data_IF_851791954262
#
_entry.id   IF_851791954262
#
_cell.length_a   1.000
_cell.length_b   1.000
_cell.length_c   1.000
_cell.angle_alpha   90.00
_cell.angle_beta   90.00
_cell.angle_gamma   90.00
#
_symmetry.space_group_name_H-M   'P 1'
#
loop_
_entity.id
_entity.type
_entity.pdbx_description
1 polymer ?
#
# COMPACT_ATOMS: atom_id res chain seq x y z
N UNK A 1 5.62 24.54 -4.01
CA UNK A 1 4.73 24.61 -2.67
C UNK A 1 3.32 24.80 -3.40
N UNK A 2 2.26 24.12 -2.67
CA UNK A 2 0.71 23.66 -3.05
C UNK A 2 -0.04 25.26 -3.29
N UNK A 3 -0.73 25.42 -4.01
CA UNK A 3 -1.70 26.48 -3.77
C UNK A 3 -2.74 26.10 -2.69
N UNK A 4 -3.66 27.80 -2.28
CA UNK A 4 -4.50 26.79 -1.80
C UNK A 4 -5.96 26.24 -2.80
N UNK A 5 -5.97 27.25 -4.01
CA UNK A 5 -7.33 26.32 -5.23
C UNK A 5 -6.35 24.66 -5.23
N UNK A 6 -5.24 24.28 -5.26
CA UNK A 6 -4.77 23.04 -5.02
C UNK A 6 -4.99 22.16 -4.11
N UNK A 7 -4.99 22.61 -2.88
CA UNK A 7 -5.65 21.87 -1.42
C UNK A 7 -6.95 21.70 -1.53
N UNK A 8 -7.97 23.10 -2.22
CA UNK A 8 -9.35 22.60 -1.99
C UNK A 8 -9.48 21.48 -2.78
N UNK A 9 -9.20 21.83 -4.16
CA UNK A 9 -9.66 20.87 -5.78
C UNK A 9 -8.71 19.30 -5.07
N UNK A 10 -7.88 18.90 -4.17
CA UNK A 10 -7.48 17.73 -4.07
C UNK A 10 -8.15 17.43 -2.73
N UNK A 11 -8.89 18.26 -2.17
CA UNK A 11 -9.57 17.74 -0.85
C UNK A 11 -10.91 17.17 -1.22
N UNK A 12 -11.44 17.95 -2.21
CA UNK A 12 -12.92 17.41 -3.38
C UNK A 12 -12.48 16.40 -3.49
N UNK A 13 -11.67 16.08 -4.87
CA UNK A 13 -11.34 15.04 -5.41
C UNK A 13 -11.16 13.64 -4.25
N UNK A 14 -10.24 13.64 -3.45
CA UNK A 14 -10.68 12.77 -2.06
C UNK A 14 -11.70 12.39 -1.69
N UNK A 15 -12.45 13.39 -1.29
CA UNK A 15 -13.95 12.88 -0.85
C UNK A 15 -14.46 12.60 -2.19
N UNK A 16 -14.76 13.01 -3.22
CA UNK A 16 -15.22 12.67 -4.61
C UNK A 16 -15.16 10.80 -4.61
N UNK A 17 -13.89 10.55 -5.00
CA UNK A 17 -13.28 9.14 -4.66
C UNK A 17 -13.68 7.95 -3.57
N UNK A 18 -13.20 8.89 -2.03
CA UNK A 18 -14.03 8.14 -1.20
C UNK A 18 -15.63 7.76 -1.18
N UNK A 19 -16.53 8.93 -2.01
CA UNK A 19 -18.48 8.53 -2.37
C UNK A 19 -18.31 7.43 -3.18
N UNK A 20 -17.82 7.65 -4.42
CA UNK A 20 -17.99 6.90 -5.96
C UNK A 20 -17.57 5.56 -5.16
N UNK A 21 -16.13 5.27 -4.71
CA UNK A 21 -15.80 3.90 -3.83
C UNK A 21 -16.79 3.55 -2.92
N UNK A 22 -18.03 4.09 -2.22
CA UNK A 22 -18.25 3.94 -1.13
C UNK A 22 -18.00 3.36 0.08
N UNK A 23 -16.24 4.43 1.12
CA UNK A 23 -15.86 4.08 1.43
C UNK A 23 -15.92 4.83 2.84
N UNK A 24 -17.09 5.29 2.53
CA UNK A 24 -17.59 6.35 3.61
C UNK A 24 -16.60 7.18 4.10
N UNK A 25 -16.32 7.97 5.60
CA UNK A 25 -15.32 8.70 6.49
C UNK A 25 -14.15 7.84 6.88
N UNK A 26 -14.91 6.82 7.82
CA UNK A 26 -14.05 6.10 8.71
C UNK A 26 -12.64 5.69 7.81
N UNK A 27 -11.84 5.24 9.13
CA UNK A 27 -10.33 5.06 8.40
C UNK A 27 -10.57 3.18 7.47
N UNK A 28 -9.61 3.48 6.66
CA UNK A 28 -9.78 2.55 5.28
C UNK A 28 -9.07 1.18 5.94
N UNK A 29 -7.79 1.12 6.60
CA UNK A 29 -7.54 0.63 7.07
C UNK A 29 -6.88 -0.37 6.00
N UNK A 30 -6.64 -1.77 5.93
CA UNK A 30 -6.73 -2.62 4.73
C UNK A 30 -7.65 -2.68 3.53
N UNK A 31 -8.53 -2.09 4.02
CA UNK A 31 -9.78 -1.91 2.74
C UNK A 31 -8.90 -1.60 1.48
N UNK A 32 -7.67 -0.53 1.26
CA UNK A 32 -7.26 -0.31 -0.11
C UNK A 32 -7.14 -0.93 -0.69
N UNK A 33 -6.45 -2.28 -0.39
CA UNK A 33 -5.81 -3.69 -1.00
C UNK A 33 -7.39 -3.96 -1.92
N UNK A 34 -9.08 -3.50 -1.26
CA UNK A 34 -9.91 -3.87 -1.92
C UNK A 34 -10.49 -3.17 -3.08
N UNK A 35 -10.07 -2.00 -2.33
CA UNK A 35 -10.21 -0.52 -3.73
C UNK A 35 -9.37 -0.73 -4.92
N UNK A 36 -7.72 -1.10 -4.67
CA UNK A 36 -7.06 -1.05 -5.50
C UNK A 36 -7.85 -2.46 -6.70
N UNK A 37 -8.24 -3.51 -6.23
CA UNK A 37 -8.98 -4.63 -6.96
C UNK A 37 -9.85 -4.42 -7.45
N UNK A 38 -10.96 -3.41 -6.98
CA UNK A 38 -12.30 -2.88 -7.44
C UNK A 38 -11.91 -2.12 -8.46
N UNK A 39 -11.08 -1.11 -8.83
CA UNK A 39 -10.54 -0.62 -9.84
C UNK A 39 -9.89 -1.21 -11.04
N UNK A 40 -9.47 -2.63 -10.77
CA UNK A 40 -9.07 -3.49 -11.95
C UNK A 40 -7.29 -3.42 -12.08
N UNK A 41 -7.12 -2.88 -11.03
CA UNK A 41 -5.53 -1.76 -10.71
C UNK A 41 -4.94 -3.94 -10.53
N UNK A 42 -3.50 -4.21 -11.18
CA UNK A 42 -2.84 -5.23 -10.62
C UNK A 42 -2.07 -4.81 -9.81
N UNK A 43 -2.02 -5.13 -8.37
CA UNK A 43 -0.53 -5.13 -7.84
C UNK A 43 0.70 -5.97 -7.57
N UNK A 44 1.21 -5.75 -7.57
CA UNK A 44 2.72 -6.02 -7.96
C UNK A 44 3.70 -6.10 -6.54
N UNK A 45 3.73 -6.75 -5.47
CA UNK A 45 4.71 -6.68 -4.55
C UNK A 45 6.12 -7.26 -4.75
N UNK A 46 6.91 -6.40 -4.65
CA UNK A 46 8.12 -6.58 -4.91
C UNK A 46 9.17 -5.96 -3.78
N UNK A 47 10.59 -6.71 -3.33
CA UNK A 47 11.07 -6.39 -2.16
C UNK A 47 12.20 -5.70 -2.92
N UNK A 48 12.23 -4.41 -3.20
CA UNK A 48 13.69 -3.88 -3.71
C UNK A 48 14.73 -3.88 -2.51
N UNK A 49 15.93 -4.65 -2.60
CA UNK A 49 16.89 -4.15 -1.57
C UNK A 49 17.56 -3.20 -1.97
N UNK A 50 17.84 -2.24 -1.28
CA UNK A 50 18.72 -1.34 -1.41
C UNK A 50 19.93 -1.93 -1.15
N UNK A 51 21.24 -2.06 -1.91
CA UNK A 51 22.44 -2.59 -1.85
C UNK A 51 23.50 -1.35 -1.19
N UNK A 52 22.52 -0.50 -0.72
CA UNK A 52 23.44 0.81 -0.23
C UNK A 52 23.31 1.09 1.48
N UNK A 53 24.49 1.57 1.69
CA UNK A 53 23.83 2.51 3.81
C UNK A 53 23.03 3.64 3.35
N UNK A 54 22.45 3.61 2.32
CA UNK A 54 21.60 5.46 2.86
C UNK A 54 20.24 4.85 3.28
N UNK A 55 19.34 5.23 4.51
CA UNK A 55 18.19 4.86 5.13
C UNK A 55 17.21 5.23 4.28
N UNK A 56 17.24 5.48 3.36
CA UNK A 56 15.94 5.54 2.42
C UNK A 56 15.98 5.16 0.33
N UNK A 57 14.70 3.91 0.75
CA UNK A 57 14.62 3.55 -0.46
C UNK A 57 14.75 4.56 -1.33
N UNK A 58 15.17 4.38 -3.19
CA UNK A 58 14.96 5.84 -3.72
C UNK A 58 13.19 5.14 -4.28
N UNK A 59 13.14 3.96 -4.22
CA UNK A 59 12.02 3.37 -5.36
C UNK A 59 10.58 3.33 -3.99
N UNK A 60 9.43 4.05 -3.88
CA UNK A 60 8.60 3.53 -2.54
C UNK A 60 7.11 3.00 -3.76
N UNK A 61 6.81 3.51 -4.70
CA UNK A 61 6.04 2.20 -5.57
C UNK A 61 5.72 3.23 -6.84
N UNK A 62 5.41 2.36 -8.03
CA UNK A 62 5.63 2.51 -9.38
C UNK A 62 4.04 2.56 -9.87
N UNK A 63 3.06 3.78 -11.07
CA UNK A 63 1.95 3.26 -11.47
C UNK A 63 2.58 3.19 -12.79
N UNK A 64 1.90 2.14 -12.99
CA UNK A 64 2.06 2.24 -14.83
C UNK A 64 0.65 1.99 -15.36
N UNK A 65 0.19 2.33 -16.44
CA UNK A 65 -1.02 1.76 -17.62
C UNK A 65 -0.87 2.32 -18.81
N UNK A 66 -1.13 0.91 -19.48
CA UNK A 66 -1.37 1.20 -21.20
C UNK A 66 -2.42 1.17 -21.51
N UNK A 67 -3.09 1.62 -22.71
CA UNK A 67 -4.16 2.08 -23.02
C UNK A 67 -3.71 1.17 -24.73
N UNK A 68 -4.56 0.11 -24.90
CA UNK A 68 -4.36 -0.67 -25.80
C UNK A 68 -5.57 -0.08 -26.93
N UNK A 69 -4.98 -0.24 -28.16
CA UNK A 69 -5.59 0.38 -29.64
C UNK A 69 -7.02 0.26 -29.16
N UNK A 70 -7.67 -1.01 -29.04
CA UNK A 70 -9.45 -1.57 -28.71
C UNK A 70 -9.93 -0.68 -27.33
N UNK A 71 -9.05 0.21 -26.63
CA UNK A 71 -9.75 0.86 -25.39
C UNK A 71 -9.48 -0.11 -24.21
N UNK A 72 -8.81 -1.34 -24.13
CA UNK A 72 -8.74 -1.68 -22.96
C UNK A 72 -7.62 -1.09 -22.73
N UNK A 73 -7.11 -0.50 -20.79
CA UNK A 73 -6.43 -0.14 -20.44
C UNK A 73 -5.92 -1.10 -19.32
N UNK A 74 -4.87 -1.27 -19.26
CA UNK A 74 -4.32 -2.61 -17.73
C UNK A 74 -3.64 -1.69 -16.49
N UNK A 75 -3.78 -1.51 -15.56
CA UNK A 75 -3.03 -0.69 -15.08
C UNK A 75 -2.39 -1.76 -13.93
N UNK A 76 -1.22 -1.36 -13.64
CA UNK A 76 -0.38 -1.75 -12.36
C UNK A 76 0.17 -0.99 -11.57
N UNK A 77 0.05 -1.44 -10.46
CA UNK A 77 0.78 -0.72 -9.18
C UNK A 77 1.85 -1.63 -9.05
N UNK A 78 3.42 -1.47 -8.96
CA UNK A 78 4.57 -1.84 -8.03
C UNK A 78 4.62 -1.08 -6.94
N UNK A 79 4.70 -2.26 -5.77
CA UNK A 79 4.99 -1.64 -4.56
C UNK A 79 6.25 -1.90 -3.55
N UNK A 80 7.01 -1.23 -3.55
CA UNK A 80 8.04 -1.70 -2.58
C UNK A 80 7.89 -1.99 -1.06
N UNK A 81 7.88 -3.36 -0.65
CA UNK A 81 7.76 -4.21 0.68
C UNK A 81 8.95 -4.09 1.09
N UNK A 82 10.23 -3.84 1.22
CA UNK A 82 11.18 -3.46 2.24
C UNK A 82 10.48 -2.12 2.82
N UNK A 83 10.20 -1.44 2.58
CA UNK A 83 9.52 -0.11 3.68
C UNK A 83 8.43 -0.72 4.79
N UNK A 84 8.34 0.26 5.66
CA UNK A 84 7.67 0.20 6.87
C UNK A 84 6.24 0.02 6.14
N UNK A 85 5.40 -0.82 6.82
CA UNK A 85 4.01 -1.10 6.15
C UNK A 85 2.57 0.21 6.23
N UNK A 86 3.21 1.16 7.06
CA UNK A 86 2.47 2.59 7.64
C UNK A 86 2.23 3.27 6.09
N UNK A 87 4.07 3.65 5.61
CA UNK A 87 4.47 3.90 4.55
C UNK A 87 4.06 3.20 3.29
N UNK A 88 3.80 1.34 3.18
CA UNK A 88 3.95 0.89 2.21
C UNK A 88 2.11 1.15 1.86
N UNK A 89 0.91 1.70 2.80
CA UNK A 89 -0.61 1.85 2.79
C UNK A 89 -0.09 3.16 2.37
N UNK A 90 0.73 4.46 2.52
CA UNK A 90 0.57 5.33 2.22
C UNK A 90 0.81 5.63 0.67
N UNK A 91 1.88 5.20 0.17
CA UNK A 91 2.11 4.71 -1.16
C UNK A 91 1.40 4.51 -2.31
N UNK A 92 0.30 3.68 -1.51
CA UNK A 92 -0.62 3.19 -2.02
C UNK A 92 -1.55 4.28 -2.58
N UNK A 93 -2.25 4.62 -1.57
CA UNK A 93 -2.55 5.87 -1.56
C UNK A 93 -2.18 6.82 -2.66
N UNK A 94 -0.74 7.21 -2.65
CA UNK A 94 -0.32 8.21 -3.69
C UNK A 94 -0.37 7.44 -5.03
N UNK A 95 -0.20 6.28 -5.22
CA UNK A 95 -0.32 5.78 -6.93
C UNK A 95 -1.66 5.84 -7.00
N UNK A 96 -2.78 5.66 -6.29
CA UNK A 96 -4.27 5.83 -6.85
C UNK A 96 -4.77 7.30 -7.07
N UNK A 97 -4.20 8.49 -6.64
CA UNK A 97 -3.77 10.17 -7.22
C UNK A 97 -3.01 9.59 -8.76
N UNK A 98 -2.56 9.06 -9.16
CA UNK A 98 -1.90 8.74 -10.66
C UNK A 98 -3.06 8.24 -11.24
N UNK A 99 -3.43 6.91 -11.02
CA UNK A 99 -4.30 6.05 -11.59
C UNK A 99 -5.62 7.44 -11.57
N UNK A 100 -6.46 8.24 -10.83
CA UNK A 100 -7.42 8.98 -10.82
C UNK A 100 -7.21 10.59 -12.06
N UNK A 101 -5.89 10.39 -11.81
CA UNK A 101 -5.68 11.81 -12.97
C UNK A 101 -4.98 10.91 -14.10
N UNK A 102 -4.79 10.04 -14.25
CA UNK A 102 -4.32 9.43 -15.49
C UNK A 102 -4.15 10.05 -16.96
N UNK A 103 -3.48 10.82 -17.50
CA UNK A 103 -3.04 11.69 -18.40
C UNK A 103 -1.42 11.08 -18.74
N UNK A 104 -0.60 10.69 -18.13
CA UNK A 104 0.47 10.14 -18.30
C UNK A 104 0.38 8.06 -18.16
N UNK A 105 0.63 7.95 -19.37
CA UNK A 105 0.75 6.09 -19.02
C UNK A 105 2.27 5.77 -18.19
N UNK A 106 2.72 6.53 -17.79
CA UNK A 106 4.17 5.92 -16.49
C UNK A 106 4.31 6.49 -15.49
N UNK A 107 4.15 6.49 -13.90
CA UNK A 107 4.83 7.40 -13.12
C UNK A 107 5.55 6.75 -12.11
N UNK A 108 6.73 6.88 -12.04
CA UNK A 108 7.87 6.83 -10.98
C UNK A 108 7.62 7.10 -9.40
N UNK A 109 7.50 6.89 -8.20
CA UNK A 109 7.55 7.73 -7.40
C UNK A 109 8.69 7.24 -6.41
N UNK A 110 9.63 8.35 -5.86
CA UNK A 110 10.25 8.27 -5.17
C UNK A 110 10.35 8.72 -3.44
N UNK A 111 9.90 8.03 -2.81
CA UNK A 111 9.35 8.43 -1.40
C UNK A 111 9.04 9.83 -0.84
N UNK A 112 8.79 9.64 0.09
CA UNK A 112 7.78 10.81 0.60
C UNK A 112 8.66 12.45 0.60
N UNK A 113 9.85 12.57 0.92
CA UNK A 113 10.74 13.22 1.05
C UNK A 113 11.59 13.67 -0.13
N UNK A 114 11.23 13.98 -1.40
CA UNK A 114 12.46 13.79 -2.84
C UNK A 114 12.10 14.34 -4.01
N UNK A 115 10.48 14.71 -3.91
CA UNK A 115 10.16 15.88 -5.29
C UNK A 115 9.70 16.88 -4.67
N UNK A 116 10.28 17.68 -5.57
CA UNK A 116 9.40 19.39 -5.79
C UNK A 116 8.74 19.27 -6.91
N UNK A 117 8.42 18.66 -7.60
CA UNK A 117 7.47 18.38 -8.34
C UNK A 117 6.31 18.63 -7.91
N UNK A 118 5.43 19.11 -8.30
CA UNK A 118 3.98 19.69 -8.20
C UNK A 118 2.82 18.47 -8.43
N UNK A 119 3.38 17.83 -8.84
CA UNK A 119 2.27 16.67 -9.72
C UNK A 119 2.53 15.62 -7.68
N UNK A 120 3.85 15.23 -7.54
CA UNK A 120 4.11 14.79 -6.38
C UNK A 120 3.55 15.05 -5.31
N UNK A 121 3.78 16.45 -5.40
CA UNK A 121 3.04 17.24 -3.92
C UNK A 121 1.49 17.26 -3.55
N UNK A 122 0.43 16.82 -5.11
CA UNK A 122 -0.38 17.06 -5.23
C UNK A 122 -0.91 15.06 -4.97
N UNK A 123 -0.08 14.40 -5.29
CA UNK A 123 -0.30 12.87 -4.92
C UNK A 123 0.31 12.51 -3.35
N UNK A 124 0.71 13.44 -2.94
CA UNK A 124 1.05 13.05 -1.58
C UNK A 124 0.32 13.91 -0.69
N UNK A 125 -0.19 14.79 -0.85
CA UNK A 125 -1.43 15.97 -0.49
C UNK A 125 -2.92 15.07 -0.20
N UNK A 126 -3.12 14.05 -1.45
CA UNK A 126 -4.35 12.76 -1.62
C UNK A 126 -4.27 12.45 -0.90
N UNK A 127 -3.06 11.24 -1.15
CA UNK A 127 -2.54 10.27 -0.11
C UNK A 127 -2.92 10.52 1.34
N UNK A 128 -2.86 11.86 1.78
CA UNK A 128 -3.11 12.24 3.39
C UNK A 128 -4.68 12.56 3.25
N UNK A 129 -4.93 13.01 2.40
CA UNK A 129 -6.25 13.38 2.91
C UNK A 129 -7.17 12.34 2.54
N UNK A 130 -7.23 11.33 1.42
CA UNK A 130 -7.88 10.00 1.39
C UNK A 130 -7.99 9.55 2.36
N UNK A 131 -6.69 8.87 2.68
CA UNK A 131 -6.51 8.02 3.94
C UNK A 131 -7.06 8.62 5.23
N UNK A 132 -7.01 10.03 5.87
CA UNK A 132 -7.52 10.97 6.97
C UNK A 132 -8.21 12.25 6.09
N UNK A 133 -9.56 11.81 5.99
CA UNK A 133 -9.79 13.12 5.58
C UNK A 133 -10.35 14.00 6.87
N UNK A 134 -10.21 15.57 5.85
CA UNK A 134 -9.85 16.82 7.08
C UNK A 134 -10.82 17.26 7.88
N UNK A 135 -12.35 16.68 7.90
CA UNK A 135 -13.23 17.01 8.66
C UNK A 135 -13.61 15.31 9.39
N UNK A 136 -12.87 14.45 9.32
CA UNK A 136 -12.29 13.80 10.52
C UNK A 136 -11.28 14.09 11.55
N UNK A 137 -9.94 14.44 10.96
CA UNK A 137 -9.00 14.76 11.40
C UNK A 137 -10.03 15.95 12.57
N UNK A 138 -10.51 16.84 12.04
CA UNK A 138 -10.64 18.16 12.90
C UNK A 138 -11.73 17.42 14.09
N UNK A 139 -12.73 16.33 13.75
CA UNK A 139 -13.36 15.70 14.39
C UNK A 139 -12.32 15.00 15.62
N UNK A 140 -11.45 14.25 15.21
CA UNK A 140 -11.11 13.55 16.07
C UNK A 140 -10.29 14.20 16.99
N UNK A 141 -9.72 15.54 16.65
CA UNK A 141 -8.88 16.88 17.69
C UNK A 141 -9.63 17.13 18.73
N UNK A 142 -11.31 17.70 18.00
CA UNK A 142 -12.13 18.25 18.99
C UNK A 142 -12.63 17.23 20.02
N UNK A 143 -12.80 16.44 19.83
CA UNK A 143 -13.54 15.40 20.65
C UNK A 143 -12.37 14.80 21.86
N UNK A 144 -11.31 15.36 21.69
CA UNK A 144 -9.66 14.75 22.60
C UNK A 144 -9.63 16.21 23.19
N UNK A 145 -10.03 17.43 22.22
CA UNK A 145 -9.52 18.89 23.50
C UNK A 145 -11.40 19.38 23.36
N UNK A 146 -12.56 18.98 23.80
CA UNK A 146 -13.40 19.80 24.51
C UNK A 146 -14.08 20.33 23.58
N UNK A 147 -14.09 20.00 22.01
CA UNK A 147 -14.60 21.11 21.05
C UNK A 147 -13.35 22.14 20.39
N UNK A 148 -12.87 22.39 21.01
CA UNK A 148 -11.46 23.30 20.63
C UNK A 148 -10.57 22.46 19.02
N UNK A 149 -10.55 23.43 17.82
CA UNK A 149 -9.62 22.52 17.10
C UNK A 149 -7.79 22.66 17.58
N UNK A 150 -7.61 24.00 18.10
CA UNK A 150 -6.58 24.29 18.68
C UNK A 150 -6.04 23.62 19.95
N UNK A 151 -4.69 22.99 19.74
CA UNK A 151 -3.98 22.09 21.16
C UNK A 151 -3.33 22.75 21.35
N UNK A 152 -2.99 24.23 21.43
CA UNK A 152 -2.61 25.53 22.23
C UNK A 152 -2.22 24.62 24.00
N UNK A 153 -1.20 24.59 24.65
CA UNK A 153 -1.03 24.31 25.37
C UNK A 153 -1.19 22.48 25.76
N UNK A 154 -1.30 21.84 25.01
CA UNK A 154 -1.10 20.52 24.83
C UNK A 154 0.54 20.12 25.40
N UNK A 155 1.19 19.46 26.14
CA UNK A 155 1.89 18.84 26.55
C UNK A 155 2.38 17.48 25.80
N UNK A 156 3.95 17.87 24.90
CA UNK A 156 4.32 16.63 23.85
C UNK A 156 3.80 15.70 23.90
N UNK A 157 3.91 14.75 25.33
CA UNK A 157 3.45 13.56 25.28
C UNK A 157 1.85 13.34 25.38
N UNK A 158 1.27 14.18 25.58
CA UNK A 158 -0.25 14.31 25.08
C UNK A 158 -0.53 14.38 23.28
N UNK A 159 0.68 15.65 22.86
CA UNK A 159 0.45 15.50 21.11
C UNK A 159 0.85 13.60 20.50
N UNK A 160 1.40 13.12 20.88
CA UNK A 160 2.15 11.86 20.72
C UNK A 160 1.29 10.66 21.08
N UNK A 161 0.42 10.81 21.87
CA UNK A 161 -0.75 9.98 22.41
C UNK A 161 -1.50 10.32 21.38
N UNK A 162 -2.16 11.19 20.57
CA UNK A 162 -3.22 11.62 19.55
C UNK A 162 -2.58 11.28 18.90
N UNK A 163 -1.42 11.37 18.57
CA UNK A 163 -0.67 11.22 17.44
C UNK A 163 -0.47 9.43 16.59
N UNK A 164 -0.33 8.80 18.00
CA UNK A 164 -0.09 7.46 17.72
C UNK A 164 -1.69 6.51 17.96
N UNK A 165 -2.72 7.05 18.46
CA UNK A 165 -4.11 6.55 18.07
C UNK A 165 -4.41 6.85 16.68
N UNK A 166 -4.45 8.28 16.31
CA UNK A 166 -4.24 8.51 14.58
C UNK A 166 -3.70 7.55 13.60
N UNK A 167 -2.26 7.13 14.28
CA UNK A 167 -1.41 6.38 13.26
C UNK A 167 -2.07 4.98 13.68
N UNK A 168 -3.13 4.14 14.31
CA UNK A 168 -2.95 2.96 14.56
C UNK A 168 -3.91 3.09 13.88
N UNK A 169 -5.20 3.71 13.85
CA UNK A 169 -7.07 3.66 13.59
C UNK A 169 -6.60 4.03 12.14
N UNK A 170 -5.95 4.83 11.70
CA UNK A 170 -6.14 5.51 9.95
C UNK A 170 -4.82 5.04 9.60
N UNK A 171 -3.95 4.19 10.02
CA UNK A 171 -2.56 3.84 9.39
C UNK A 171 -1.84 4.43 8.33
N UNK A 172 -1.43 5.59 8.95
CA UNK A 172 -1.28 7.09 8.30
C UNK A 172 0.52 6.95 9.00
N UNK A 173 1.04 7.26 8.31
CA UNK A 173 3.02 7.63 9.10
C UNK A 173 2.85 8.77 9.52
N UNK A 174 3.35 8.50 10.60
CA UNK A 174 3.71 9.40 12.12
C UNK A 174 4.35 11.14 11.18
N UNK A 175 5.16 11.01 10.32
CA UNK A 175 5.44 12.62 9.60
C UNK A 175 4.19 13.22 8.85
N UNK A 176 3.81 12.10 8.19
CA UNK A 176 1.93 12.70 7.59
C UNK A 176 1.24 13.03 8.25
N UNK A 177 0.70 12.62 9.82
CA UNK A 177 -0.26 12.72 10.66
C UNK A 177 0.28 14.35 11.01
N UNK A 178 1.39 14.48 12.02
CA UNK A 178 2.41 15.59 12.25
C UNK A 178 1.85 17.03 11.23
N UNK A 179 2.03 16.70 9.87
CA UNK A 179 1.90 17.55 8.96
C UNK A 179 0.58 18.00 8.84
N UNK A 180 -0.88 17.07 8.64
CA UNK A 180 -1.92 16.85 8.36
C UNK A 180 -2.25 17.51 9.86
N UNK A 181 -1.83 17.44 11.17
CA UNK A 181 -2.44 18.59 12.22
C UNK A 181 -1.94 19.62 12.31
N UNK A 182 -0.81 20.31 11.34
CA UNK A 182 -0.41 21.60 11.23
C UNK A 182 -1.30 22.51 10.29
N UNK A 183 -1.72 21.32 9.22
CA UNK A 183 -2.64 21.95 8.03
C UNK A 183 -3.94 22.26 8.44
N UNK A 184 -4.43 21.08 9.77
CA UNK A 184 -5.69 21.90 10.44
C UNK A 184 -5.59 22.87 11.52
N UNK A 185 -4.44 23.62 11.31
CA UNK A 185 -4.37 24.36 12.69
C UNK A 185 -4.09 23.71 14.06
N UNK A 186 -4.53 22.97 13.93
CA UNK A 186 -4.06 22.18 15.57
C UNK A 186 -2.69 21.99 16.31
N UNK A 187 -1.91 22.40 15.59
CA UNK A 187 -0.52 22.83 16.20
C UNK A 187 0.58 23.88 15.30
N UNK A 188 0.93 24.28 15.78
CA UNK A 188 2.06 25.44 15.72
C UNK A 188 3.14 24.86 14.78
N UNK A 189 3.35 25.97 13.87
CA UNK A 189 4.51 25.73 12.61
C UNK A 189 6.15 25.03 13.66
N UNK A 190 6.39 26.03 15.02
CA UNK A 190 7.28 25.35 15.71
C UNK A 190 6.82 23.93 16.75
N UNK A 191 5.83 23.58 17.04
CA UNK A 191 5.52 22.37 17.24
C UNK A 191 5.76 21.17 16.18
N UNK A 192 4.98 21.74 15.17
CA UNK A 192 5.69 20.79 13.80
C UNK A 192 7.05 20.39 13.91
N UNK A 193 7.70 21.45 13.71
CA UNK A 193 9.33 20.80 13.86
C UNK A 193 9.78 20.32 14.65
N UNK A 194 9.42 20.80 15.76
CA UNK A 194 9.71 19.90 16.87
C UNK A 194 9.49 18.61 16.85
N UNK A 195 8.16 17.73 16.54
CA UNK A 195 7.23 17.00 16.52
C UNK A 195 8.33 15.94 15.25
N UNK A 196 8.74 16.45 13.99
CA UNK A 196 9.21 15.84 13.05
C UNK A 196 10.63 15.72 13.40
N UNK A 197 11.43 16.25 14.44
CA UNK A 197 13.17 15.48 15.12
C UNK A 197 12.93 14.15 15.51
N UNK A 198 11.23 13.97 15.95
CA UNK A 198 11.59 12.69 17.38
C UNK A 198 11.38 11.40 16.14
N UNK A 199 12.62 10.43 16.60
CA UNK A 199 12.17 9.07 15.76
C UNK A 199 11.22 8.76 16.31
N UNK A 200 10.58 8.21 15.17
CA UNK A 200 9.18 7.59 15.79
C UNK A 200 9.14 5.75 15.78
N UNK A 201 10.01 5.14 15.00
CA UNK A 201 10.73 4.22 15.76
C UNK A 201 11.94 3.82 16.21
N UNK A 202 12.03 4.75 17.07
CA UNK A 202 13.03 4.47 18.26
C UNK A 202 12.51 3.78 19.42
N UNK A 203 12.87 2.43 19.81
CA UNK A 203 12.17 1.32 20.49
C UNK A 203 12.26 1.69 21.90
N UNK A 204 13.26 2.31 22.61
CA UNK A 204 13.30 3.03 23.72
C UNK A 204 12.29 4.61 24.00
N UNK A 205 12.47 4.87 22.65
CA UNK A 205 11.94 6.08 22.45
C UNK A 205 10.25 6.06 23.21
N UNK A 206 9.83 7.81 23.68
CA UNK A 206 8.21 7.77 24.36
C UNK A 206 7.00 7.36 23.31
N UNK A 207 7.36 7.93 22.07
CA UNK A 207 6.17 7.34 21.29
C UNK A 207 6.27 6.34 21.22
N UNK A 208 7.13 5.23 20.68
CA UNK A 208 7.14 3.88 20.79
C UNK A 208 6.14 3.13 21.65
N UNK A 209 6.72 3.36 23.29
CA UNK A 209 6.17 2.97 24.25
C UNK A 209 4.38 3.07 24.32
N UNK A 210 4.01 4.71 23.44
CA UNK A 210 2.31 4.59 23.69
C UNK A 210 1.69 4.12 22.80
N UNK A 211 2.49 4.00 21.32
CA UNK A 211 2.08 3.28 20.23
C UNK A 211 1.99 1.87 20.48
N UNK A 212 2.75 1.30 21.12
CA UNK A 212 2.66 -0.07 21.84
C UNK A 212 1.39 -0.43 23.08
N UNK A 213 1.22 0.70 23.49
CA UNK A 213 0.13 0.33 24.89
C UNK A 213 -0.84 0.82 24.38
N UNK A 214 -0.83 1.81 23.24
CA UNK A 214 -2.58 2.18 22.88
C UNK A 214 -3.32 0.98 21.74
N UNK A 215 -2.10 -0.12 20.97
CA UNK A 215 -2.69 -0.92 19.81
C UNK A 215 -1.79 -1.59 19.84
N UNK A 216 -0.89 -2.82 20.31
CA UNK A 216 0.04 -3.28 19.80
C UNK A 216 0.63 -4.04 18.91
N UNK A 217 -1.40 -4.47 18.39
CA UNK A 217 -0.98 -5.38 17.18
C UNK A 217 -1.24 -4.56 16.19
N UNK A 218 -2.30 -3.36 15.81
CA UNK A 218 -1.80 -2.15 15.01
C UNK A 218 -0.52 -1.82 14.90
N UNK A 219 -0.02 -1.21 16.24
CA UNK A 219 1.41 -0.58 16.36
C UNK A 219 2.49 -1.63 15.63
N UNK A 220 2.81 -2.49 15.92
CA UNK A 220 3.58 -3.72 15.77
C UNK A 220 3.16 -3.74 13.99
N UNK A 221 2.44 -3.96 13.61
CA UNK A 221 2.12 -4.36 12.03
C UNK A 221 2.45 -3.40 11.23
N UNK A 222 1.66 -1.95 11.72
CA UNK A 222 2.51 -0.63 10.82
C UNK A 222 3.68 -0.35 10.93
N UNK A 223 4.71 -0.97 11.86
CA UNK A 223 6.19 -0.69 11.89
C UNK A 223 6.52 -2.38 11.65
N UNK A 224 6.44 -3.00 10.72
CA UNK A 224 7.03 -4.21 10.16
C UNK A 224 7.29 -3.71 8.99
N UNK A 225 8.61 -4.38 8.30
CA UNK A 225 8.61 -4.44 6.69
C UNK A 225 8.02 -5.70 6.44
N UNK A 226 7.37 -5.38 5.32
CA UNK A 226 6.61 -7.14 4.62
C UNK A 226 7.21 -7.55 4.20
N UNK A 227 8.10 -7.28 3.28
CA UNK A 227 9.13 -7.99 2.62
C UNK A 227 8.27 -9.05 1.33
N UNK A 228 7.14 -8.80 1.11
CA UNK A 228 6.43 -9.68 0.56
C UNK A 228 6.21 -9.77 -1.11
N UNK A 229 6.74 -10.68 -1.87
CA UNK A 229 7.29 -11.13 -3.07
C UNK A 229 5.68 -11.76 -3.75
N UNK A 230 5.20 -11.18 -5.32
CA UNK A 230 4.41 -11.87 -5.91
C UNK A 230 3.16 -10.71 -6.28
N UNK A 231 2.36 -11.04 -6.28
CA UNK A 231 0.88 -10.51 -6.38
C UNK A 231 -0.50 -11.49 -5.51
N UNK A 232 -1.33 -10.82 -5.58
CA UNK A 232 -2.58 -11.21 -4.85
C UNK A 232 -2.93 -12.75 -5.30
N UNK A 233 -3.69 -13.34 -4.20
CA UNK A 233 -4.04 -14.48 -4.34
C UNK A 233 -5.18 -14.96 -5.44
N UNK A 234 -6.02 -13.72 -5.53
CA UNK A 234 -7.00 -13.73 -6.97
C UNK A 234 -6.44 -13.61 -8.44
N UNK A 235 -5.62 -13.20 -8.92
CA UNK A 235 -4.80 -13.10 -9.45
C UNK A 235 -4.24 -14.20 -9.84
N UNK A 236 -3.71 -14.51 -9.05
CA UNK A 236 -3.09 -16.64 -9.35
C UNK A 236 -4.01 -17.38 -9.41
N UNK A 237 -5.52 -16.84 -9.01
CA UNK A 237 -6.11 -18.05 -9.05
C UNK A 237 -6.76 -17.98 -10.67
N UNK A 238 -6.67 -17.00 -11.25
CA UNK A 238 -7.10 -16.99 -12.54
C UNK A 238 -5.70 -17.59 -13.29
N UNK A 239 -4.57 -17.48 -13.04
CA UNK A 239 -3.83 -18.54 -13.77
C UNK A 239 -4.14 -19.78 -13.64
N UNK A 240 -4.60 -20.24 -12.75
CA UNK A 240 -4.97 -21.61 -12.67
C UNK A 240 -6.48 -22.00 -13.32
N UNK A 241 -7.49 -21.07 -12.90
CA UNK A 241 -8.92 -20.72 -13.86
C UNK A 241 -8.13 -21.31 -15.22
N UNK A 242 -7.41 -20.45 -15.73
CA UNK A 242 -7.18 -20.36 -17.41
C UNK A 242 -6.34 -22.19 -17.29
N UNK A 243 -5.76 -22.44 -17.00
CA UNK A 243 -5.36 -23.68 -17.32
C UNK A 243 -6.43 -24.89 -17.10
N UNK A 244 -7.30 -25.03 -15.71
CA UNK A 244 -8.40 -25.73 -16.12
C UNK A 244 -9.34 -25.31 -17.15
N UNK A 245 -9.52 -24.69 -17.39
CA UNK A 245 -10.41 -24.09 -18.44
C UNK A 245 -9.65 -24.52 -19.60
N UNK A 246 -8.54 -25.22 -20.11
CA UNK A 246 -7.59 -25.18 -21.37
C UNK A 246 -7.09 -24.50 -22.28
N UNK A 247 -7.06 -22.88 -21.64
CA UNK A 247 -6.35 -21.99 -22.37
C UNK A 247 -5.00 -21.98 -22.16
N UNK A 248 -4.48 -22.40 -21.34
CA UNK A 248 -3.00 -22.10 -20.95
C UNK A 248 -2.32 -23.61 -20.66
N UNK A 249 -1.26 -24.18 -21.01
CA UNK A 249 -0.68 -25.76 -20.89
C UNK A 249 -0.19 -25.72 -19.14
N UNK A 250 0.16 -26.89 -18.85
CA UNK A 250 0.65 -27.07 -17.61
C UNK A 250 2.42 -26.67 -17.52
N UNK A 251 2.82 -26.28 -18.55
CA UNK A 251 3.91 -25.93 -18.94
C UNK A 251 3.89 -24.58 -18.91
N UNK A 252 3.08 -23.74 -19.45
CA UNK A 252 2.83 -22.21 -19.69
C UNK A 252 2.35 -22.01 -18.17
N UNK A 253 1.74 -22.36 -17.13
CA UNK A 253 0.93 -22.17 -16.05
C UNK A 253 2.39 -22.13 -15.18
N UNK A 254 3.17 -23.25 -15.23
CA UNK A 254 4.66 -23.08 -14.31
C UNK A 254 5.31 -21.78 -14.73
N UNK A 255 5.73 -21.67 -16.19
CA UNK A 255 6.21 -20.45 -15.82
C UNK A 255 5.60 -19.11 -15.77
N UNK A 256 4.28 -18.72 -15.64
CA UNK A 256 3.60 -17.81 -14.98
C UNK A 256 3.57 -17.86 -13.76
N UNK A 257 3.41 -18.75 -13.07
CA UNK A 257 3.60 -18.96 -11.27
C UNK A 257 5.02 -19.05 -10.73
N UNK A 258 5.92 -19.00 -11.86
CA UNK A 258 7.54 -19.00 -11.30
C UNK A 258 7.82 -17.32 -11.31
N UNK A 259 7.49 -16.59 -12.30
CA UNK A 259 7.05 -15.08 -12.08
C UNK A 259 7.28 -14.47 -10.96
N UNK A 260 6.03 -15.06 -10.07
CA UNK A 260 5.42 -14.67 -9.10
C UNK A 260 6.26 -15.66 -7.46
N UNK A 261 6.91 -16.32 -7.75
CA UNK A 261 7.63 -16.51 -6.91
C UNK A 261 6.74 -18.09 -6.06
N UNK A 262 5.33 -18.56 -7.25
CA UNK A 262 5.08 -19.62 -6.75
C UNK A 262 5.47 -20.90 -7.54
N UNK A 263 4.73 -22.36 -7.28
CA UNK A 263 5.25 -23.41 -8.25
C UNK A 263 3.77 -24.44 -8.37
N UNK A 264 3.87 -25.46 -8.93
CA UNK A 264 2.13 -26.09 -9.14
C UNK A 264 2.19 -27.00 -7.74
N UNK A 265 3.12 -27.36 -7.19
CA UNK A 265 3.43 -27.84 -5.26
C UNK A 265 2.70 -27.19 -4.91
N UNK A 266 2.38 -25.65 -4.56
CA UNK A 266 1.96 -24.85 -4.15
C UNK A 266 0.80 -25.12 -4.27
N UNK A 267 0.05 -25.18 -5.13
CA UNK A 267 -1.62 -25.48 -5.54
C UNK A 267 -2.01 -26.76 -6.06
N UNK A 268 -1.11 -27.97 -5.87
CA UNK A 268 -1.10 -29.27 -5.22
C UNK A 268 -1.46 -30.02 -7.08
N UNK A 269 -0.98 -29.32 -8.30
CA UNK A 269 -1.00 -29.73 -9.62
C UNK A 269 0.08 -30.12 -10.10
N UNK A 270 0.99 -31.02 -9.06
CA UNK A 270 1.36 -32.16 -10.10
C UNK A 270 0.81 -33.36 -9.61
N UNK A 271 0.03 -33.84 -10.14
CA UNK A 271 -0.12 -35.25 -10.12
C UNK A 271 1.19 -36.07 -9.71
N UNK A 272 0.87 -36.85 -8.63
CA UNK A 272 1.71 -37.97 -8.14
C UNK A 272 1.98 -39.10 -9.99
N UNK A 273 3.15 -38.63 -10.72
CA UNK A 273 3.26 -39.43 -12.31
C UNK A 273 2.27 -40.93 -12.06
N UNK A 274 1.11 -40.98 -12.38
CA UNK A 274 0.60 -42.16 -12.69
C UNK A 274 1.90 -43.57 -12.71
N UNK A 275 1.48 -44.09 -11.77
CA UNK A 275 2.25 -45.38 -11.54
C UNK A 275 1.73 -46.72 -12.21
N UNK A 276 0.49 -46.34 -13.38
CA UNK A 276 -0.23 -47.74 -13.84
C UNK A 276 0.61 -47.41 -15.07
N UNK A 277 1.58 -46.51 -15.44
CA UNK A 277 1.95 -46.36 -16.98
C UNK A 277 3.28 -47.22 -16.89
N UNK A 278 3.55 -47.68 -15.70
CA UNK A 278 4.58 -48.67 -15.90
C UNK A 278 4.16 -50.14 -16.75
N UNK A 279 3.02 -50.69 -16.42
CA UNK A 279 2.52 -51.48 -16.64
C UNK A 279 2.60 -52.03 -18.55
N UNK A 280 2.46 -51.01 -18.65
CA UNK A 280 2.04 -51.03 -20.74
C UNK A 280 3.21 -51.20 -21.09
N UNK A 281 4.68 -50.51 -20.77
CA UNK A 281 6.05 -50.93 -20.75
C UNK A 281 6.45 -52.41 -20.21
N UNK A 282 6.11 -52.75 -19.28
CA UNK A 282 6.68 -54.17 -19.08
C UNK A 282 5.85 -55.55 -19.77
N UNK A 283 4.66 -54.86 -21.02
CA UNK A 283 4.32 -55.61 -22.07
C UNK A 283 4.67 -55.72 -23.36
N UNK A 284 5.53 -54.17 -23.34
CA UNK A 284 5.99 -54.68 -24.52
C UNK A 284 7.18 -55.21 -24.77
N UNK A 285 8.43 -55.21 -23.76
CA UNK A 285 9.01 -56.22 -23.06
C UNK A 285 9.42 -57.85 -23.03
N UNK A 286 7.79 -58.31 -23.41
CA UNK A 286 7.47 -59.97 -23.08
C UNK A 286 7.48 -60.20 -24.58
N UNK A 287 7.29 -59.62 -25.60
CA UNK A 287 6.81 -60.23 -26.55
C UNK A 287 8.30 -60.42 -27.28
N UNK A 288 9.49 -60.41 -27.31
CA UNK A 288 10.96 -60.55 -27.86
C UNK A 288 11.31 -62.03 -27.43
N UNK A 289 10.80 -62.23 -26.47
CA UNK A 289 11.75 -63.98 -26.35
C UNK A 289 10.82 -65.19 -26.51
N UNK A 290 10.57 -65.50 -27.95
CA UNK A 290 10.05 -67.05 -28.80
C UNK A 290 11.13 -66.94 -29.67
#
# INVERSE_FOLDING_TARGET
>A
MLTKEDLYTIEELAKEKRRVLELGMGPLGDNLFKVIRTLGIQLIQIPFLNEGEESDNPLAALYLSSKEDDGYSICYIGLNTTDFWDKQIFALAHELYHHFESSDPFVLCRGLDHSSDIRELKANRFAAEFLLPTEKLVHEVKEKNKGNQDLKGWTTNALLRLIAEIHCDYRLPFKAIVRRLQEVGAISKTVLEDLLKIDARDHEGIYYALGSNINSKAFQQLNTKTNLFGVEGENLGKLIENYEEGKVSLSELSDDLNLFGKSLEDYKLMEEADLDDDDDLALLFKEEED
#
